data_IF_708426455860
#
_entry.id   IF_708426455860
#
_cell.length_a   1.000
_cell.length_b   1.000
_cell.length_c   1.000
_cell.angle_alpha   90.00
_cell.angle_beta   90.00
_cell.angle_gamma   90.00
#
_symmetry.space_group_name_H-M   'P 1'
#
loop_
_entity.id
_entity.type
_entity.pdbx_description
1 polymer ?
#
# COMPACT_ATOMS: atom_id res chain seq x y z
N UNK A 1 15.90 -3.39 -9.77
CA UNK A 1 14.82 -3.93 -10.00
C UNK A 1 13.42 -3.25 -8.66
N UNK A 2 12.62 -2.92 -9.36
CA UNK A 2 11.41 -1.84 -8.80
C UNK A 2 10.35 -2.74 -8.39
N UNK A 3 9.84 -3.35 -7.38
CA UNK A 3 8.60 -4.06 -7.55
C UNK A 3 8.04 -3.55 -5.94
N UNK A 4 8.63 -2.28 -5.44
CA UNK A 4 7.65 -1.58 -4.19
C UNK A 4 7.28 -0.30 -4.64
N UNK A 5 6.31 0.16 -4.31
CA UNK A 5 5.80 1.41 -3.56
C UNK A 5 5.79 2.00 -1.94
N UNK A 6 6.14 2.68 -1.40
CA UNK A 6 5.77 3.19 -0.10
C UNK A 6 5.81 4.80 0.07
N UNK A 7 4.64 5.12 1.20
CA UNK A 7 4.42 6.04 1.54
C UNK A 7 3.57 6.53 2.71
N UNK A 8 2.97 7.62 2.96
CA UNK A 8 2.34 8.03 4.26
C UNK A 8 1.51 9.34 3.80
N UNK A 9 0.27 9.03 4.77
CA UNK A 9 -0.51 10.31 4.55
C UNK A 9 -0.93 10.21 6.29
N UNK A 10 -0.80 11.87 6.29
CA UNK A 10 -1.30 12.29 7.49
C UNK A 10 -2.81 12.87 7.51
N UNK A 11 -3.34 12.44 8.67
CA UNK A 11 -4.77 12.94 8.64
C UNK A 11 -5.12 13.62 10.22
N UNK A 12 -6.03 14.38 10.12
CA UNK A 12 -5.83 15.64 11.32
C UNK A 12 -7.85 15.24 11.14
N UNK A 13 -8.09 15.45 12.39
CA UNK A 13 -9.64 15.45 12.94
C UNK A 13 -9.48 16.78 14.03
N UNK A 14 -10.66 17.72 14.11
CA UNK A 14 -11.05 18.35 15.26
C UNK A 14 -12.33 17.46 15.91
N UNK A 15 -12.07 17.55 17.21
CA UNK A 15 -12.75 16.96 18.25
C UNK A 15 -13.72 18.15 18.74
N UNK A 16 -15.09 18.49 18.35
CA UNK A 16 -15.39 19.44 18.64
C UNK A 16 -16.17 19.50 20.67
N UNK A 17 -16.64 18.25 20.83
CA UNK A 17 -16.74 17.95 22.55
C UNK A 17 -15.53 18.76 23.17
N UNK A 18 -13.58 18.62 23.23
CA UNK A 18 -12.97 18.82 23.74
C UNK A 18 -11.89 19.56 23.01
N UNK A 19 -12.26 20.20 21.77
CA UNK A 19 -11.66 21.18 20.94
C UNK A 19 -10.45 20.48 21.02
N UNK A 20 -9.90 19.81 21.15
CA UNK A 20 -8.62 18.98 20.43
C UNK A 20 -8.54 18.39 19.02
N UNK A 21 -7.23 18.98 18.22
CA UNK A 21 -6.84 18.95 16.90
C UNK A 21 -6.43 17.18 17.22
N UNK A 22 -7.01 16.16 16.53
CA UNK A 22 -6.24 14.30 16.77
C UNK A 22 -5.58 14.26 15.48
N UNK A 23 -4.23 14.19 15.17
CA UNK A 23 -3.55 14.34 14.28
C UNK A 23 -3.06 12.72 14.08
N UNK A 24 -3.13 11.83 13.29
CA UNK A 24 -2.39 10.39 12.74
C UNK A 24 -1.84 10.51 11.40
N UNK A 25 -1.01 9.50 11.07
CA UNK A 25 -0.16 9.07 10.12
C UNK A 25 -0.92 7.86 10.04
N UNK A 26 -0.71 7.00 8.35
CA UNK A 26 -1.19 5.97 7.99
C UNK A 26 0.33 5.80 7.52
N UNK A 27 0.93 4.75 7.67
CA UNK A 27 1.94 4.60 6.57
C UNK A 27 1.62 3.40 5.98
N UNK A 28 2.14 2.60 4.62
CA UNK A 28 1.88 2.07 3.85
C UNK A 28 3.30 1.71 3.01
N UNK A 29 3.36 0.30 2.76
CA UNK A 29 4.15 -0.44 1.38
C UNK A 29 2.68 -0.99 0.67
N UNK A 30 3.62 -1.02 -0.20
CA UNK A 30 2.45 -2.08 -1.53
C UNK A 30 3.84 -2.88 -2.38
N UNK A 31 3.82 -4.16 -2.29
CA UNK A 31 4.34 -4.96 -3.46
C UNK A 31 4.00 -5.86 -4.27
N UNK A 32 4.62 -5.79 -5.45
CA UNK A 32 3.90 -6.26 -6.43
C UNK A 32 4.84 -7.67 -7.08
N UNK A 33 4.19 -8.79 -7.97
CA UNK A 33 5.20 -9.61 -7.64
C UNK A 33 5.68 -10.06 -8.87
N UNK A 34 5.53 -8.57 -9.95
CA UNK A 34 6.55 -8.78 -10.98
C UNK A 34 7.53 -7.43 -11.18
N UNK A 35 8.57 -7.30 -11.98
CA UNK A 35 9.18 -5.80 -11.94
C UNK A 35 8.22 -4.81 -13.09
N UNK A 36 7.98 -3.60 -12.40
CA UNK A 36 7.21 -2.59 -13.17
C UNK A 36 8.55 -2.24 -15.13
N UNK A 37 7.84 -2.40 -15.47
CA UNK A 37 8.14 -1.52 -16.83
C UNK A 37 8.62 -0.54 -16.47
N UNK A 38 7.95 0.64 -16.20
CA UNK A 38 8.08 1.80 -16.07
C UNK A 38 7.29 2.37 -14.76
N UNK A 39 7.36 3.61 -13.97
CA UNK A 39 6.38 4.03 -13.21
C UNK A 39 6.72 5.78 -13.14
N UNK A 40 5.99 6.27 -12.71
CA UNK A 40 5.89 7.91 -12.23
C UNK A 40 4.97 7.84 -11.11
N UNK A 41 5.09 8.99 -11.04
CA UNK A 41 4.12 9.67 -9.60
C UNK A 41 3.25 10.83 -10.20
N UNK A 42 1.87 11.82 -9.70
CA UNK A 42 1.42 12.67 -9.89
C UNK A 42 1.29 13.89 -8.76
N UNK A 43 1.14 15.05 -8.52
CA UNK A 43 0.83 15.93 -7.62
C UNK A 43 -0.27 16.85 -8.45
N UNK A 44 -1.40 17.25 -7.48
CA UNK A 44 -2.28 17.82 -8.46
C UNK A 44 -3.11 17.58 -9.69
N UNK A 45 -3.24 16.09 -10.49
CA UNK A 45 -3.38 15.99 -11.61
C UNK A 45 -1.90 16.46 -12.61
N UNK A 46 -0.79 16.65 -12.06
CA UNK A 46 0.49 16.81 -12.85
C UNK A 46 1.14 15.67 -13.05
N UNK A 47 1.05 14.90 -14.21
CA UNK A 47 2.18 13.30 -13.79
C UNK A 47 3.72 13.94 -14.68
N UNK A 48 4.10 13.29 -13.68
CA UNK A 48 5.77 13.48 -13.75
C UNK A 48 6.27 11.81 -13.95
N UNK A 49 6.82 11.47 -15.07
CA UNK A 49 7.16 10.11 -15.28
C UNK A 49 8.66 9.76 -15.18
N UNK A 50 9.09 11.09 -14.61
CA UNK A 50 10.79 10.93 -14.05
C UNK A 50 11.10 10.88 -12.39
N UNK A 51 10.28 11.04 -12.33
CA UNK A 51 10.54 10.92 -10.62
C UNK A 51 9.71 9.78 -9.79
N UNK A 52 10.32 9.54 -8.63
CA UNK A 52 10.42 8.23 -8.15
C UNK A 52 9.60 8.58 -6.81
N UNK A 53 9.78 9.76 -6.22
CA UNK A 53 9.07 10.34 -5.30
C UNK A 53 7.98 11.23 -5.82
N UNK A 54 7.15 12.02 -4.66
CA UNK A 54 6.32 12.86 -4.53
C UNK A 54 5.99 13.25 -3.14
N UNK A 55 5.49 14.25 -3.35
CA UNK A 55 4.49 14.99 -1.91
C UNK A 55 3.97 16.05 -2.25
N UNK A 56 3.25 16.25 -1.49
CA UNK A 56 2.00 17.09 -1.39
C UNK A 56 1.07 17.29 -0.63
N UNK A 57 -0.30 17.96 -0.30
CA UNK A 57 -1.59 17.70 0.51
C UNK A 57 -2.43 17.28 0.31
N UNK A 58 -2.61 17.14 -1.40
CA UNK A 58 -3.94 17.06 -1.83
C UNK A 58 -3.55 15.91 -2.89
N UNK A 59 -3.63 14.82 -3.52
CA UNK A 59 -4.06 14.46 -4.65
C UNK A 59 -2.74 14.36 -5.73
N UNK A 60 -1.68 13.32 -4.78
CA UNK A 60 -0.73 12.94 -4.92
C UNK A 60 -0.83 11.57 -5.02
N UNK A 61 0.11 10.81 -5.99
CA UNK A 61 -0.08 9.34 -5.86
C UNK A 61 1.41 8.70 -7.05
N UNK A 62 1.31 7.78 -6.91
CA UNK A 62 2.28 7.13 -7.73
C UNK A 62 1.22 5.98 -8.79
N UNK A 63 2.24 5.45 -9.94
CA UNK A 63 1.70 4.32 -11.02
C UNK A 63 2.50 3.70 -11.64
N UNK A 64 2.33 2.28 -11.81
CA UNK A 64 3.38 1.19 -12.47
C UNK A 64 2.61 1.03 -13.72
N UNK A 65 4.00 0.72 -14.88
CA UNK A 65 3.16 0.13 -15.74
C UNK A 65 3.66 -1.15 -15.85
N UNK A 66 3.39 -2.31 -16.08
CA UNK A 66 3.75 -3.67 -17.08
C UNK A 66 3.50 -3.81 -18.12
N UNK A 67 4.77 -4.33 -18.88
CA UNK A 67 4.21 -5.36 -20.15
C UNK A 67 3.46 -6.46 -19.68
N UNK A 68 2.85 -6.67 -20.52
CA UNK A 68 1.58 -8.17 -19.95
C UNK A 68 1.11 -8.90 -20.78
N UNK A 69 1.05 -10.07 -21.21
CA UNK A 69 0.13 -10.96 -22.20
C UNK A 69 -1.14 -11.20 -21.68
N UNK A 70 -1.82 -12.09 -22.60
CA UNK A 70 -3.20 -12.15 -22.43
C UNK A 70 -3.28 -13.17 -20.77
N UNK A 71 -4.52 -13.07 -20.20
CA UNK A 71 -4.37 -13.74 -18.88
C UNK A 71 -3.39 -13.95 -18.36
N UNK A 72 -2.35 -12.90 -18.02
CA UNK A 72 -0.92 -12.90 -17.33
C UNK A 72 -1.61 -12.17 -15.96
N UNK A 73 -1.46 -12.65 -14.70
CA UNK A 73 -1.84 -12.17 -13.31
C UNK A 73 -0.86 -11.71 -12.70
N UNK A 74 -0.88 -10.19 -12.50
CA UNK A 74 -0.36 -9.39 -11.08
C UNK A 74 -0.65 -9.48 -10.03
N UNK A 75 0.00 -9.84 -8.95
CA UNK A 75 -0.27 -9.62 -7.53
C UNK A 75 0.29 -8.52 -7.01
N UNK A 76 -0.76 -8.32 -6.43
CA UNK A 76 -0.74 -6.85 -5.15
C UNK A 76 -0.38 -7.28 -3.59
N UNK A 77 0.60 -6.96 -2.78
CA UNK A 77 0.26 -7.36 -1.29
C UNK A 77 0.19 -5.15 -0.87
N UNK A 78 -0.25 -5.41 0.54
CA UNK A 78 -0.03 -3.70 0.78
C UNK A 78 -0.56 -4.41 2.43
N UNK A 79 0.55 -3.11 3.12
CA UNK A 79 0.48 -3.14 4.76
C UNK A 79 0.45 -1.90 4.90
N UNK A 80 -0.27 -1.75 5.90
CA UNK A 80 0.14 -0.34 6.69
C UNK A 80 0.60 -0.54 8.13
N UNK A 81 0.45 0.46 9.16
CA UNK A 81 1.29 0.86 10.10
C UNK A 81 0.72 2.32 10.77
N UNK A 82 0.67 2.69 11.59
CA UNK A 82 0.59 4.14 12.22
C UNK A 82 1.75 4.12 13.13
N UNK A 83 2.55 3.71 12.70
CA UNK A 83 4.06 3.48 13.60
C UNK A 83 5.27 4.11 12.71
N UNK A 84 5.55 3.36 11.44
CA UNK A 84 6.47 4.04 10.01
C UNK A 84 6.38 3.29 9.35
N UNK A 85 7.11 3.40 8.17
CA UNK A 85 7.18 2.36 7.04
C UNK A 85 8.15 1.21 7.24
N UNK A 86 9.03 1.19 7.65
CA UNK A 86 9.87 -0.03 8.52
C UNK A 86 8.64 -1.05 8.92
N UNK A 87 8.22 -0.74 10.03
CA UNK A 87 6.89 -1.53 10.65
C UNK A 87 5.67 -1.93 9.75
N UNK A 88 5.16 -0.87 8.70
CA UNK A 88 4.23 -1.26 7.66
C UNK A 88 5.04 -2.48 6.55
N UNK A 89 6.50 -2.51 6.24
CA UNK A 89 7.31 -3.29 5.72
C UNK A 89 7.19 -4.94 6.75
N UNK A 90 7.43 -4.59 7.68
CA UNK A 90 7.80 -6.10 8.98
C UNK A 90 6.25 -6.40 8.76
N UNK A 91 5.43 -5.67 8.96
CA UNK A 91 3.57 -6.40 9.22
C UNK A 91 3.61 -7.23 7.59
N UNK A 92 3.88 -6.71 6.35
CA UNK A 92 3.58 -7.44 5.12
C UNK A 92 4.20 -8.42 5.60
N UNK A 93 5.77 -8.72 5.77
CA UNK A 93 6.22 -9.92 5.90
C UNK A 93 6.04 -11.03 6.46
N UNK A 94 5.65 -10.37 7.85
CA UNK A 94 5.08 -11.77 8.80
C UNK A 94 4.00 -12.34 8.83
N UNK A 95 3.07 -11.25 7.97
CA UNK A 95 1.42 -11.58 8.35
C UNK A 95 1.05 -12.15 6.87
N UNK A 96 1.89 -11.56 6.06
CA UNK A 96 2.09 -12.60 4.68
C UNK A 96 2.87 -13.59 4.06
N UNK A 97 3.71 -13.58 4.63
CA UNK A 97 5.26 -14.18 4.00
C UNK A 97 4.89 -15.70 4.03
N UNK A 98 4.47 -16.51 5.38
CA UNK A 98 3.90 -17.57 5.16
C UNK A 98 3.46 -18.03 4.28
N UNK A 99 2.17 -17.84 3.33
CA UNK A 99 2.04 -17.57 2.10
C UNK A 99 1.96 -17.71 0.63
N UNK A 100 3.45 -16.96 0.93
CA UNK A 100 3.87 -15.88 -0.36
C UNK A 100 2.95 -15.58 -1.29
N UNK A 101 3.09 -15.48 -2.58
CA UNK A 101 2.06 -15.02 -3.46
C UNK A 101 0.38 -15.95 -3.92
N UNK A 102 0.10 -16.67 -2.95
CA UNK A 102 -1.20 -17.33 -3.25
C UNK A 102 -2.23 -16.49 -2.38
N UNK A 103 -2.92 -16.21 -3.62
CA UNK A 103 -3.54 -15.39 -3.12
C UNK A 103 -5.20 -16.03 -1.92
N UNK A 104 -5.33 -17.59 -3.08
CA UNK A 104 -6.31 -18.51 -2.57
C UNK A 104 -6.17 -19.02 -0.90
N UNK A 105 -5.04 -19.08 -1.31
CA UNK A 105 -4.60 -19.79 0.23
C UNK A 105 -4.84 -18.81 1.20
N UNK A 106 -4.79 -17.16 1.22
CA UNK A 106 -5.10 -16.17 2.12
C UNK A 106 -6.46 -15.87 2.64
N UNK A 107 -7.27 -16.19 1.30
CA UNK A 107 -8.67 -15.84 0.90
C UNK A 107 -9.15 -16.85 1.87
N UNK A 108 -8.94 -18.32 2.16
CA UNK A 108 -9.27 -19.30 2.79
C UNK A 108 -8.58 -19.61 4.08
N UNK A 109 -7.66 -18.78 4.28
CA UNK A 109 -7.25 -18.91 6.02
C UNK A 109 -8.14 -17.68 6.07
N UNK A 110 -8.31 -16.51 5.83
CA UNK A 110 -9.44 -15.54 6.03
C UNK A 110 -10.46 -15.73 6.73
N UNK A 111 -11.05 -16.70 5.78
CA UNK A 111 -12.85 -17.11 5.53
C UNK A 111 -12.36 -18.17 6.66
N UNK A 112 -11.48 -19.12 7.41
CA UNK A 112 -11.84 -20.15 8.18
C UNK A 112 -11.12 -19.28 9.77
N UNK A 113 -10.43 -18.51 9.41
CA UNK A 113 -10.38 -17.44 11.12
C UNK A 113 -11.97 -16.69 11.12
N UNK A 114 -12.79 -16.15 10.24
CA UNK A 114 -13.90 -15.54 10.29
C UNK A 114 -14.90 -16.37 10.66
N UNK A 115 -15.10 -17.68 10.40
CA UNK A 115 -15.78 -18.53 10.82
C UNK A 115 -15.91 -19.52 12.03
N UNK A 116 -14.19 -19.17 12.35
CA UNK A 116 -14.23 -19.54 14.18
C UNK A 116 -14.82 -18.50 15.13
N UNK A 117 -14.88 -17.32 14.73
CA UNK A 117 -15.41 -16.15 15.77
C UNK A 117 -16.95 -15.77 15.25
N UNK A 118 -17.52 -16.00 14.16
CA UNK A 118 -18.90 -16.19 13.64
C UNK A 118 -19.36 -17.26 14.02
#
# INVERSE_FOLDING_TARGET
MIIEIEGFSTQSSYDEPTNLLNDYTVYFVARVDKPMKSFGTWVNGYVDTTSSICWGRHDIGAFMNFDTEEGEIIQLKTAISYVSIEQARKNLEVESGGFGWNFDAVRKYAVNEWRKIL
#
